data_IF_620789071520
#
_entry.id   IF_620789071520
#
_cell.length_a   1.000
_cell.length_b   1.000
_cell.length_c   1.000
_cell.angle_alpha   90.00
_cell.angle_beta   90.00
_cell.angle_gamma   90.00
#
_symmetry.space_group_name_H-M   'P 1'
#
loop_
_entity.id
_entity.type
_entity.pdbx_description
1 polymer ?
#
# COMPACT_ATOMS: atom_id res chain seq x y z
N UNK A 1 -16.27 -0.91 1.70
CA UNK A 1 -14.69 -0.99 2.44
C UNK A 1 -14.42 -2.19 3.62
N UNK A 2 -15.27 -2.22 4.75
CA UNK A 2 -15.27 -2.68 5.74
C UNK A 2 -16.10 -4.21 5.74
N UNK A 3 -16.86 -4.05 4.83
CA UNK A 3 -17.13 -6.07 4.00
C UNK A 3 -16.55 -6.63 3.45
N UNK A 4 -15.49 -5.91 2.91
CA UNK A 4 -14.25 -6.49 2.31
C UNK A 4 -13.26 -6.74 2.54
N UNK A 5 -12.37 -6.10 3.96
CA UNK A 5 -11.73 -6.69 4.75
C UNK A 5 -11.69 -7.67 6.03
N UNK A 6 -11.68 -8.70 6.27
CA UNK A 6 -11.56 -9.31 7.34
C UNK A 6 -10.87 -9.12 8.51
N UNK A 7 -10.46 -8.02 8.41
CA UNK A 7 -9.56 -7.66 9.38
C UNK A 7 -10.37 -6.70 9.94
N UNK A 8 -9.89 -6.45 11.40
CA UNK A 8 -10.27 -5.36 12.25
C UNK A 8 -9.87 -3.95 11.60
N UNK A 9 -10.81 -2.88 11.99
CA UNK A 9 -10.08 -1.73 11.57
C UNK A 9 -11.06 -0.66 12.41
N UNK A 10 -9.77 0.31 12.51
CA UNK A 10 -10.43 1.43 13.19
C UNK A 10 -10.36 2.74 12.30
N UNK A 11 -11.12 3.83 12.32
CA UNK A 11 -11.82 4.92 11.89
C UNK A 11 -10.84 6.28 12.06
N UNK A 12 -10.58 7.11 11.37
CA UNK A 12 -9.72 8.21 12.03
C UNK A 12 -9.73 9.56 10.80
N UNK A 13 -10.08 10.62 11.40
CA UNK A 13 -10.18 11.79 10.27
C UNK A 13 -8.86 12.47 10.25
N UNK A 14 -8.96 13.03 8.66
CA UNK A 14 -7.88 13.91 8.38
C UNK A 14 -7.85 15.02 8.85
N UNK A 15 -6.81 15.46 9.58
CA UNK A 15 -6.57 17.08 10.18
C UNK A 15 -5.78 17.64 9.74
N UNK A 16 -4.83 17.12 8.94
CA UNK A 16 -3.61 18.00 8.38
C UNK A 16 -2.62 17.58 7.04
N UNK A 17 -1.97 18.03 6.34
CA UNK A 17 -1.17 17.24 5.38
C UNK A 17 0.14 18.24 5.34
N UNK A 18 1.09 17.70 5.61
CA UNK A 18 2.66 18.52 5.44
C UNK A 18 3.34 17.41 4.45
N UNK A 19 3.47 18.54 2.94
CA UNK A 19 4.12 18.09 1.82
C UNK A 19 5.77 18.70 1.44
N UNK A 20 6.68 18.33 2.59
CA UNK A 20 8.03 18.96 2.76
C UNK A 20 8.96 18.44 1.27
N UNK A 21 10.41 18.59 1.01
CA UNK A 21 11.09 17.78 0.25
C UNK A 21 11.43 16.25 0.22
N UNK A 22 11.54 15.91 1.61
CA UNK A 22 12.03 14.67 1.95
C UNK A 22 10.39 13.91 2.62
N UNK A 23 9.93 14.13 2.71
CA UNK A 23 8.38 13.46 3.41
C UNK A 23 7.18 14.09 3.31
N UNK A 24 5.73 13.41 3.13
CA UNK A 24 4.82 13.00 2.85
C UNK A 24 3.75 12.11 3.24
N UNK A 25 3.10 12.85 4.59
CA UNK A 25 2.83 12.83 5.47
C UNK A 25 1.53 13.54 5.72
N UNK A 26 0.08 12.42 5.96
CA UNK A 26 -0.51 12.80 6.58
C UNK A 26 -1.03 12.81 7.72
N UNK A 27 -1.69 13.90 8.72
CA UNK A 27 -1.69 14.03 10.15
C UNK A 27 -3.84 13.31 9.72
N UNK A 28 -3.67 12.45 11.06
CA UNK A 28 -5.09 12.05 11.51
C UNK A 28 -5.16 12.13 12.95
N UNK A 29 -6.56 11.63 13.18
CA UNK A 29 -6.84 11.85 14.76
C UNK A 29 -7.85 10.34 14.16
N UNK A 30 -7.77 10.05 15.49
CA UNK A 30 -8.73 8.45 15.81
C UNK A 30 -9.80 8.58 16.70
N UNK A 31 -10.68 8.34 15.84
CA UNK A 31 -12.26 7.96 16.08
C UNK A 31 -12.48 7.46 17.88
N UNK A 32 -11.49 6.45 18.19
CA UNK A 32 -11.73 5.77 19.05
C UNK A 32 -10.04 5.25 19.59
N UNK A 33 -9.95 6.61 20.65
CA UNK A 33 -8.66 6.30 21.12
C UNK A 33 -8.23 5.41 22.22
N UNK A 34 -9.19 4.35 22.79
CA UNK A 34 -8.56 3.11 23.37
C UNK A 34 -8.32 1.84 22.24
N UNK A 35 -8.09 2.13 20.95
CA UNK A 35 -7.61 1.31 19.80
C UNK A 35 -5.95 1.51 20.01
N UNK A 36 -5.24 0.26 19.97
CA UNK A 36 -3.95 0.17 19.83
C UNK A 36 -3.46 0.18 18.39
N UNK A 37 -2.65 1.23 17.89
CA UNK A 37 -2.23 1.45 16.72
C UNK A 37 -0.75 1.87 17.19
N UNK A 38 -0.17 1.25 15.94
CA UNK A 38 1.17 0.83 15.79
C UNK A 38 1.81 1.29 14.79
N UNK A 39 3.08 1.83 15.14
CA UNK A 39 3.82 1.92 13.70
C UNK A 39 3.66 0.59 12.60
N UNK A 40 3.49 0.95 11.08
CA UNK A 40 3.79 -0.18 9.92
C UNK A 40 2.41 -0.55 9.54
N UNK A 41 1.38 -0.20 10.36
CA UNK A 41 -0.27 -0.62 9.82
C UNK A 41 -0.53 -0.22 8.66
N UNK A 42 -1.04 -0.57 8.11
CA UNK A 42 -1.78 0.13 6.71
C UNK A 42 -2.96 0.78 6.74
N UNK A 43 -3.22 1.37 6.27
CA UNK A 43 -3.89 3.09 6.22
C UNK A 43 -4.85 3.03 4.49
N UNK A 44 -5.98 2.75 4.62
CA UNK A 44 -6.49 2.33 3.79
C UNK A 44 -7.45 3.85 3.48
N UNK A 45 -8.47 3.64 2.30
CA UNK A 45 -9.44 4.67 1.97
C UNK A 45 -10.48 3.96 1.17
N UNK A 46 -11.67 4.71 0.90
CA UNK A 46 -12.58 4.10 0.01
C UNK A 46 -11.78 3.59 -1.51
N UNK A 47 -11.02 4.60 -2.32
CA UNK A 47 -10.27 4.53 -3.38
C UNK A 47 -9.38 3.87 -3.12
N UNK A 48 -8.51 2.98 -2.13
CA UNK A 48 -7.73 2.16 -1.83
C UNK A 48 -6.47 2.34 -1.01
N UNK A 49 -5.64 2.09 -1.60
CA UNK A 49 -4.02 2.35 -0.08
C UNK A 49 -3.61 3.93 0.20
N UNK A 50 -3.75 4.09 1.32
CA UNK A 50 -3.35 5.75 1.20
C UNK A 50 -1.62 5.66 1.74
N UNK A 51 -1.77 4.44 2.56
CA UNK A 51 0.21 4.19 3.20
C UNK A 51 0.11 3.56 4.43
N UNK A 52 0.85 4.36 5.48
CA UNK A 52 0.91 3.44 6.62
C UNK A 52 1.21 4.38 7.68
N UNK A 53 1.12 3.91 8.77
CA UNK A 53 1.10 4.65 10.35
C UNK A 53 3.15 4.50 10.61
N UNK A 54 3.59 5.95 10.30
CA UNK A 54 4.75 6.22 10.43
C UNK A 54 4.61 6.67 12.02
N UNK A 55 3.99 7.07 12.79
CA UNK A 55 4.59 7.47 14.10
C UNK A 55 3.01 7.92 15.04
N UNK A 56 2.72 7.31 16.08
CA UNK A 56 1.75 7.87 16.75
C UNK A 56 1.55 8.31 17.83
N UNK A 57 0.82 9.67 18.65
CA UNK A 57 1.17 10.02 19.89
C UNK A 57 -0.35 10.66 20.12
N UNK A 58 -0.59 9.66 21.11
CA UNK A 58 -1.75 9.47 21.75
C UNK A 58 -3.31 8.87 20.64
N UNK A 59 -3.81 10.55 20.62
CA UNK A 59 -4.89 10.22 19.01
C UNK A 59 -4.78 10.43 17.91
N UNK A 60 -3.52 10.98 17.87
CA UNK A 60 -2.54 11.64 16.86
C UNK A 60 -1.94 10.47 16.17
N UNK A 61 -2.07 10.77 15.33
CA UNK A 61 -1.45 9.39 14.10
C UNK A 61 -0.84 10.27 12.94
N UNK A 62 0.67 10.45 12.39
CA UNK A 62 1.06 10.31 11.56
C UNK A 62 1.39 9.22 10.24
N UNK A 63 1.03 9.63 9.26
CA UNK A 63 0.77 8.57 8.11
C UNK A 63 1.72 8.81 6.98
N UNK A 64 2.77 7.78 6.94
CA UNK A 64 3.52 8.09 5.38
C UNK A 64 2.54 7.81 4.41
N UNK A 65 2.35 8.58 3.25
CA UNK A 65 1.76 8.30 1.89
C UNK A 65 2.16 7.84 0.83
N UNK A 66 1.89 6.79 0.35
CA UNK A 66 2.12 5.71 -0.87
C UNK A 66 2.85 6.77 -1.87
N UNK A 67 3.14 8.00 -2.03
CA UNK A 67 3.62 8.97 -2.54
C UNK A 67 5.06 8.99 -2.64
N UNK A 68 5.41 8.65 -0.70
CA UNK A 68 6.40 9.21 -0.09
C UNK A 68 7.54 8.37 -0.34
N UNK A 69 8.93 8.20 -0.92
CA UNK A 69 9.78 8.24 -0.54
C UNK A 69 10.77 7.00 -0.10
N UNK A 70 10.03 6.98 1.41
CA UNK A 70 10.12 5.73 2.61
C UNK A 70 8.90 4.64 2.39
N UNK A 71 7.81 4.57 1.54
CA UNK A 71 6.89 3.82 1.15
C UNK A 71 6.81 2.96 0.47
N UNK A 72 6.96 1.65 0.56
CA UNK A 72 7.30 0.28 0.00
C UNK A 72 6.09 -0.88 -0.19
N UNK A 73 5.46 -1.13 -1.04
CA UNK A 73 4.44 -2.82 -0.93
C UNK A 73 4.61 -3.04 -2.04
N UNK A 74 4.27 -4.80 -1.86
CA UNK A 74 4.57 -6.05 -2.84
C UNK A 74 3.01 -5.86 -3.88
N UNK A 75 3.09 -5.75 -4.81
CA UNK A 75 1.87 -5.69 -5.94
C UNK A 75 2.19 -6.88 -6.56
N UNK A 76 0.53 -7.12 -7.18
CA UNK A 76 0.09 -7.38 -8.61
C UNK A 76 -0.75 -6.93 -9.67
N UNK A 77 -0.18 -7.16 -10.26
CA UNK A 77 -0.99 -6.62 -11.48
C UNK A 77 -2.63 -7.00 -11.71
N UNK A 78 -3.50 -6.56 -11.81
CA UNK A 78 -4.98 -6.73 -11.44
C UNK A 78 -5.05 -8.34 -12.76
N UNK A 79 -4.69 -7.41 -14.05
CA UNK A 79 -5.43 -8.24 -15.15
C UNK A 79 -4.20 -9.03 -15.48
N UNK A 80 -3.24 -9.30 -15.03
CA UNK A 80 -1.85 -10.36 -15.50
C UNK A 80 -1.26 -11.43 -14.85
N UNK A 81 -1.49 -10.84 -13.18
CA UNK A 81 -0.63 -11.25 -12.02
C UNK A 81 0.49 -11.43 -11.88
N UNK A 82 1.29 -10.47 -12.56
CA UNK A 82 2.74 -10.07 -12.70
C UNK A 82 3.04 -9.08 -11.51
N UNK A 83 4.28 -9.69 -11.05
CA UNK A 83 4.40 -9.20 -9.61
C UNK A 83 5.46 -7.91 -10.05
N UNK A 84 5.60 -6.91 -8.44
CA UNK A 84 6.41 -5.85 -8.54
C UNK A 84 6.14 -5.28 -7.12
N UNK A 85 7.07 -4.81 -6.81
CA UNK A 85 7.31 -4.07 -5.46
C UNK A 85 7.11 -1.95 -5.85
N UNK A 86 6.17 -1.56 -5.21
CA UNK A 86 5.58 -0.23 -5.26
C UNK A 86 6.30 0.60 -4.76
N UNK A 87 7.24 1.79 -4.69
CA UNK A 87 7.78 2.32 -3.96
C UNK A 87 7.87 3.58 -4.47
N UNK A 88 7.30 5.02 -3.71
CA UNK A 88 7.09 6.33 -3.93
C UNK A 88 8.00 6.66 -4.39
N UNK A 89 7.41 7.78 -5.27
CA UNK A 89 8.89 8.38 -5.76
C UNK A 89 9.79 10.18 -4.95
N UNK A 90 8.71 9.95 -4.20
CA UNK A 90 8.75 11.51 -2.91
C UNK A 90 9.06 12.80 -3.87
N UNK A 91 9.19 12.75 -5.12
CA UNK A 91 9.04 14.06 -6.33
C UNK A 91 8.51 15.40 -5.81
N UNK A 92 8.77 16.42 -5.63
CA UNK A 92 7.84 17.78 -5.37
C UNK A 92 6.69 17.99 -6.52
N UNK A 93 7.22 17.57 -7.56
CA UNK A 93 6.37 18.01 -9.01
C UNK A 93 5.12 16.67 -9.09
N UNK A 94 5.41 15.52 -8.48
CA UNK A 94 4.26 14.82 -9.18
C UNK A 94 4.11 13.16 -7.80
N UNK A 95 2.85 13.76 -7.79
CA UNK A 95 2.19 12.83 -7.12
C UNK A 95 2.49 11.03 -7.55
N UNK A 96 3.52 10.55 -7.75
CA UNK A 96 3.56 9.14 -8.56
C UNK A 96 4.35 8.22 -7.64
N UNK A 97 4.50 6.96 -7.90
CA UNK A 97 4.74 5.94 -7.41
C UNK A 97 5.86 5.02 -8.48
N UNK A 98 6.86 3.98 -8.75
CA UNK A 98 7.25 4.00 -9.04
C UNK A 98 7.19 2.08 -8.48
N UNK A 99 6.91 1.13 -9.81
CA UNK A 99 7.04 -0.25 -9.90
C UNK A 99 8.96 -1.25 -10.05
N UNK A 100 9.00 -1.20 -9.15
CA UNK A 100 10.64 -2.11 -9.08
C UNK A 100 10.19 -3.39 -9.50
N UNK A 101 10.91 -4.57 -10.17
CA UNK A 101 10.97 -5.95 -10.27
C UNK A 101 9.95 -6.49 -10.96
N UNK A 102 9.47 -5.37 -12.07
CA UNK A 102 8.56 -6.10 -12.78
C UNK A 102 9.61 -6.73 -13.58
N UNK A 103 9.39 -7.64 -14.53
CA UNK A 103 10.14 -8.65 -15.05
C UNK A 103 9.86 -8.55 -16.82
N UNK A 104 10.98 -8.34 -17.75
CA UNK A 104 10.79 -7.79 -18.79
C UNK A 104 9.62 -8.62 -19.50
N UNK A 105 9.76 -9.78 -19.24
CA UNK A 105 8.96 -10.90 -19.46
C UNK A 105 7.33 -10.68 -19.55
N UNK A 106 7.23 -10.14 -18.13
CA UNK A 106 5.75 -9.76 -17.52
C UNK A 106 4.99 -8.62 -18.66
N UNK A 107 3.64 -9.17 -18.59
CA UNK A 107 3.03 -8.08 -19.51
C UNK A 107 2.00 -7.23 -18.87
N UNK A 108 2.51 -5.88 -18.84
CA UNK A 108 2.43 -4.84 -18.20
C UNK A 108 2.03 -3.79 -19.34
N UNK A 109 1.06 -2.79 -18.82
CA UNK A 109 -0.09 -1.98 -20.19
C UNK A 109 -0.52 -0.79 -19.26
N UNK A 110 -0.09 0.32 -19.61
CA UNK A 110 -0.56 1.39 -19.02
C UNK A 110 -2.67 1.55 -19.00
N UNK A 111 -2.82 1.74 -17.94
CA UNK A 111 -4.38 2.13 -17.12
C UNK A 111 -4.18 0.49 -16.66
N UNK A 112 -3.14 -0.57 -16.13
CA UNK A 112 -3.54 -1.57 -15.72
C UNK A 112 -3.57 -0.68 -14.24
N UNK A 113 -4.57 -1.44 -13.24
CA UNK A 113 -4.43 -1.14 -11.82
C UNK A 113 -3.38 -2.19 -10.86
N UNK A 114 -2.81 -1.33 -10.02
CA UNK A 114 -1.78 -2.51 -9.36
C UNK A 114 -2.84 -2.63 -7.84
N UNK A 115 -2.66 -3.99 -7.49
CA UNK A 115 -3.16 -4.36 -6.07
C UNK A 115 -2.46 -4.78 -5.38
N UNK A 116 -2.64 -4.22 -3.88
CA UNK A 116 -1.96 -4.85 -2.89
C UNK A 116 -1.79 -6.66 -2.95
N UNK A 117 -0.30 -7.20 -2.64
CA UNK A 117 -0.23 -8.82 -3.03
C UNK A 117 -0.61 -10.06 -1.85
N UNK A 118 -0.87 -8.82 -0.61
CA UNK A 118 -0.74 -9.79 0.71
C UNK A 118 0.36 -10.45 0.98
N UNK A 119 1.68 -10.02 0.48
CA UNK A 119 2.82 -10.76 1.35
C UNK A 119 3.30 -9.99 2.10
N UNK A 120 3.89 -10.91 3.03
CA UNK A 120 4.52 -9.84 4.20
C UNK A 120 3.06 -9.90 5.31
N UNK A 121 2.05 -9.93 4.30
CA UNK A 121 1.20 -9.78 5.43
C UNK A 121 0.53 -8.41 6.25
N UNK A 122 1.54 -7.48 6.09
CA UNK A 122 1.10 -5.78 6.31
C UNK A 122 -0.23 -5.73 5.95
N UNK A 123 -0.16 -5.73 4.40
CA UNK A 123 -1.10 -5.15 3.66
C UNK A 123 -2.53 -6.47 3.30
N UNK A 124 -3.73 -5.83 3.77
CA UNK A 124 -4.89 -7.12 2.97
C UNK A 124 -4.45 -6.92 1.60
N UNK A 125 -5.14 -8.65 0.76
CA UNK A 125 -4.58 -8.82 -0.24
C UNK A 125 -5.21 -7.70 -1.56
N UNK A 126 -5.48 -7.48 -2.22
CA UNK A 126 -6.59 -6.97 -3.19
C UNK A 126 -7.14 -5.79 -3.34
N UNK A 127 -6.13 -4.86 -2.52
CA UNK A 127 -6.35 -3.44 -1.94
C UNK A 127 -5.67 -2.58 -3.59
N UNK A 128 -6.49 -1.82 -4.10
CA UNK A 128 -6.32 -1.02 -4.94
C UNK A 128 -4.74 -0.28 -4.26
N UNK A 129 -3.56 0.49 -5.10
CA UNK A 129 -2.59 1.03 -5.22
C UNK A 129 -2.62 2.14 -5.76
N UNK A 130 -2.29 1.89 -6.81
CA UNK A 130 -1.75 2.75 -8.38
C UNK A 130 -2.80 2.17 -9.77
N UNK A 131 -2.36 2.90 -10.26
CA UNK A 131 -2.85 2.76 -11.76
C UNK A 131 -1.41 3.18 -12.93
N UNK A 132 -1.16 2.14 -13.29
CA UNK A 132 0.09 2.63 -14.67
C UNK A 132 -0.36 3.29 -15.72
N UNK A 133 0.48 4.36 -15.78
CA UNK A 133 0.64 5.50 -16.59
C UNK A 133 1.88 5.70 -17.42
N UNK A 134 3.12 4.84 -17.19
CA UNK A 134 3.76 4.95 -18.20
C UNK A 134 4.53 3.32 -17.74
N UNK A 135 5.07 2.77 -18.97
CA UNK A 135 5.87 1.22 -18.95
C UNK A 135 6.98 1.55 -20.34
N UNK A 136 7.85 1.38 -19.76
CA UNK A 136 9.55 1.46 -20.37
C UNK A 136 10.37 0.25 -20.61
N UNK A 137 9.77 -0.34 -21.52
CA UNK A 137 10.76 -2.02 -21.89
C UNK A 137 12.30 -0.99 -22.49
N UNK A 138 13.25 -1.89 -22.13
CA UNK A 138 14.69 -1.14 -22.46
C UNK A 138 15.14 -2.92 -22.94
N UNK A 139 16.05 -2.51 -23.97
CA UNK A 139 16.20 -4.03 -25.07
C UNK A 139 16.99 -4.79 -24.04
N UNK A 140 17.71 -4.39 -23.40
CA UNK A 140 18.60 -4.89 -22.01
C UNK A 140 18.02 -5.06 -20.69
N UNK A 141 18.66 -6.06 -19.76
CA UNK A 141 18.18 -6.23 -18.38
C UNK A 141 17.25 -7.12 -18.44
N UNK A 142 17.13 -7.25 -16.82
CA UNK A 142 15.84 -8.16 -16.45
C UNK A 142 14.51 -7.57 -16.20
N UNK A 143 14.70 -6.71 -15.97
CA UNK A 143 13.55 -5.57 -15.40
C UNK A 143 12.64 -4.45 -16.28
N UNK A 144 11.60 -4.08 -16.86
CA UNK A 144 11.24 -2.61 -16.95
C UNK A 144 10.66 -1.89 -16.40
N UNK A 145 10.56 -0.55 -16.15
CA UNK A 145 10.58 0.50 -15.61
C UNK A 145 9.11 0.97 -16.06
N UNK A 146 8.13 1.02 -14.94
CA UNK A 146 7.36 1.00 -14.38
C UNK A 146 6.44 2.15 -13.60
N UNK A 147 6.06 3.31 -14.53
CA UNK A 147 5.28 4.20 -13.36
C UNK A 147 3.70 4.32 -13.42
N UNK A 148 3.55 4.82 -12.08
CA UNK A 148 2.47 5.03 -11.58
C UNK A 148 1.35 5.55 -11.05
N UNK A 149 0.61 6.27 -11.18
CA UNK A 149 -0.32 7.03 -9.79
C UNK A 149 -1.19 6.81 -9.42
N UNK A 150 -1.22 7.41 -7.89
CA UNK A 150 -2.10 6.30 -6.70
C UNK A 150 -3.46 6.51 -7.09
N UNK A 151 -4.16 5.25 -7.00
CA UNK A 151 -5.77 5.27 -6.97
C UNK A 151 -6.18 6.97 -6.16
N UNK A 152 -5.76 6.69 -4.83
CA UNK A 152 -6.29 7.68 -3.87
C UNK A 152 -6.11 9.47 -4.03
N UNK A 153 -6.91 10.09 -4.04
CA UNK A 153 -6.23 11.34 -4.51
C UNK A 153 -6.62 12.25 -2.99
N UNK A 154 -4.89 12.57 -2.83
CA UNK A 154 -4.54 12.85 -1.95
C UNK A 154 -5.43 13.96 -1.31
N UNK A 155 -5.43 14.86 -2.28
CA UNK A 155 -6.19 16.59 -2.30
C UNK A 155 -7.66 16.32 -1.55
N UNK A 156 -8.24 15.27 -1.81
CA UNK A 156 -9.87 15.36 -1.27
C UNK A 156 -9.94 13.99 -0.18
N UNK A 157 -8.91 13.73 0.55
CA UNK A 157 -9.00 12.39 1.47
C UNK A 157 -9.19 13.09 2.65
N UNK A 158 -10.50 12.60 3.34
CA UNK A 158 -10.93 13.61 4.89
C UNK A 158 -10.89 11.84 5.96
N UNK A 159 -11.25 11.15 5.11
CA UNK A 159 -11.52 9.63 6.05
C UNK A 159 -10.27 8.68 5.96
N UNK A 160 -10.22 7.63 6.88
CA UNK A 160 -9.16 6.97 6.23
C UNK A 160 -9.75 5.84 7.45
N UNK A 161 -8.99 4.30 7.04
CA UNK A 161 -9.33 3.16 7.97
C UNK A 161 -7.92 2.78 8.19
N UNK A 162 -7.24 2.53 9.35
CA UNK A 162 -6.10 1.98 9.75
C UNK A 162 -6.43 0.32 10.22
N UNK A 163 -5.90 -0.44 9.65
CA UNK A 163 -5.94 -1.96 9.36
C UNK A 163 -5.42 -2.33 10.76
N UNK A 164 -6.12 -2.40 11.69
CA UNK A 164 -5.56 -3.25 13.27
C UNK A 164 -4.94 -4.58 13.14
N UNK A 165 -3.88 -5.14 12.10
CA UNK A 165 -3.43 -6.47 11.41
C UNK A 165 -1.83 -5.90 12.07
N UNK A 166 -1.56 -7.54 13.46
CA UNK A 166 -0.37 -7.93 13.58
C UNK A 166 0.19 -8.87 12.53
N UNK A 167 1.59 -8.14 11.97
CA UNK A 167 2.55 -9.09 11.09
C UNK A 167 2.64 -10.52 11.89
N UNK A 168 2.06 -11.31 12.94
CA UNK A 168 2.54 -11.97 13.84
C UNK A 168 0.79 -13.29 13.38
N UNK A 169 -0.51 -12.43 12.64
CA UNK A 169 -1.08 -13.41 12.70
C UNK A 169 -0.99 -13.76 11.62
N UNK A 170 -0.43 -14.30 10.64
CA UNK A 170 -0.04 -14.61 9.21
C UNK A 170 0.81 -15.52 9.15
N UNK A 171 2.09 -16.10 10.02
CA UNK A 171 2.61 -16.66 10.88
C UNK A 171 1.72 -17.64 10.79
N UNK A 172 0.74 -17.12 12.16
CA UNK A 172 0.06 -18.70 12.40
C UNK A 172 -0.95 -19.15 11.55
N UNK A 173 -1.34 -18.75 10.38
CA UNK A 173 -1.97 -18.68 8.88
C UNK A 173 -0.73 -19.93 8.06
N UNK A 174 0.03 -19.40 8.19
CA UNK A 174 0.96 -19.52 6.74
C UNK A 174 1.59 -21.74 7.30
N UNK A 175 1.03 -21.70 8.78
CA UNK A 175 1.77 -23.00 8.85
C UNK A 175 1.23 -24.48 8.89
N UNK A 176 -0.03 -24.44 8.26
CA UNK A 176 -0.69 -25.48 8.00
C UNK A 176 -0.61 -26.03 6.95
N UNK A 177 0.48 -26.92 6.49
CA UNK A 177 0.98 -27.94 5.31
C UNK A 177 0.52 -28.60 5.67
N UNK A 178 -0.50 -29.53 5.42
CA UNK A 178 -0.87 -30.92 5.50
C UNK A 178 0.24 -32.09 5.49
N UNK A 179 0.30 -32.39 6.91
CA UNK A 179 1.20 -33.65 6.39
C UNK A 179 1.24 -34.65 5.12
N UNK A 180 2.02 -35.32 4.37
CA UNK A 180 2.00 -35.76 2.80
C UNK A 180 1.42 -37.19 3.59
N UNK A 181 0.44 -37.71 3.19
CA UNK A 181 0.07 -38.97 2.73
C UNK A 181 1.39 -39.79 2.23
N UNK A 182 1.99 -40.61 2.49
CA UNK A 182 2.93 -41.55 2.12
C UNK A 182 1.93 -42.98 1.76
N UNK A 183 2.21 -43.48 0.93
CA UNK A 183 1.64 -44.72 0.03
C UNK A 183 2.02 -45.83 0.74
#
# INVERSE_FOLDING_TARGET
LRETISAETVSAVVIGKDATEFFRVAHVTLDNPGVQVKPGMPVLSFDGTVGTVLRVAGEKVDVELTVDSGFGVDIVVERTGARGFVRGMGDRSRYGVRVEYVQRSDEVNVGDVLLTSGVGCRFPKGVPVARVNKVLKRDFGMYQTVEAEPTVDFSRLEEVLIVLSDSKDCEAKGGQRRPGTKP
#
